data_IF_052485803296
#
_entry.id   IF_052485803296
#
_cell.length_a   1.000
_cell.length_b   1.000
_cell.length_c   1.000
_cell.angle_alpha   90.00
_cell.angle_beta   90.00
_cell.angle_gamma   90.00
#
_symmetry.space_group_name_H-M   'P 1'
#
loop_
_entity.id
_entity.type
_entity.pdbx_description
1 polymer ?
#
# COMPACT_ATOMS: atom_id res chain seq x y z
N UNK A 1 -19.99 13.47 -1.21
CA UNK A 1 -19.41 12.63 -0.28
C UNK A 1 -18.21 13.18 0.09
N UNK A 2 -18.23 12.57 1.42
CA UNK A 2 -17.47 13.60 2.20
C UNK A 2 -16.59 12.18 3.35
N UNK A 3 -15.28 12.44 4.10
CA UNK A 3 -14.99 12.20 5.28
C UNK A 3 -14.27 12.39 6.54
N UNK A 4 -14.26 12.03 7.26
CA UNK A 4 -13.27 12.96 8.10
C UNK A 4 -11.90 12.45 8.65
N UNK A 5 -11.06 13.08 7.94
CA UNK A 5 -9.37 12.95 8.01
C UNK A 5 -8.60 13.81 9.01
N UNK A 6 -7.62 13.43 9.35
CA UNK A 6 -6.85 14.23 10.01
C UNK A 6 -5.98 15.21 9.35
N UNK A 7 -5.85 16.88 9.16
CA UNK A 7 -5.33 17.48 8.18
C UNK A 7 -4.06 17.43 8.32
N UNK A 8 -3.28 17.60 6.88
CA UNK A 8 -1.92 17.70 6.94
C UNK A 8 -1.37 19.40 6.14
N UNK A 9 -0.14 19.83 6.79
CA UNK A 9 0.26 20.85 6.01
C UNK A 9 0.34 21.56 4.93
N UNK A 10 0.87 20.05 3.88
CA UNK A 10 0.53 19.77 2.72
C UNK A 10 -0.45 19.95 1.94
N UNK A 11 -1.67 20.34 2.67
CA UNK A 11 -3.03 20.35 2.42
C UNK A 11 -4.06 19.19 2.03
N UNK A 12 -3.16 17.35 2.57
CA UNK A 12 -3.84 16.52 2.15
C UNK A 12 -4.42 16.36 3.82
N UNK A 13 -5.00 14.96 3.69
CA UNK A 13 -6.02 14.34 4.99
C UNK A 13 -5.52 12.75 5.51
N UNK A 14 -5.44 12.74 6.16
CA UNK A 14 -4.99 11.48 6.80
C UNK A 14 -6.36 10.88 7.15
N UNK A 15 -6.40 9.53 7.27
CA UNK A 15 -7.18 8.31 8.07
C UNK A 15 -6.49 8.17 9.31
N UNK A 16 -5.41 8.33 9.59
CA UNK A 16 -5.04 7.94 10.52
C UNK A 16 -3.71 9.13 11.09
N UNK A 17 -3.21 8.96 12.32
CA UNK A 17 -2.18 10.20 13.03
C UNK A 17 -1.13 9.89 13.87
N UNK A 18 -0.55 8.76 12.92
CA UNK A 18 0.81 7.85 13.57
C UNK A 18 1.87 8.97 13.21
N UNK A 19 2.42 8.99 14.10
CA UNK A 19 4.53 9.68 14.44
C UNK A 19 4.97 8.58 13.72
N UNK A 20 5.96 8.44 12.64
CA UNK A 20 6.44 7.46 12.20
C UNK A 20 7.88 7.00 12.62
N UNK A 21 8.26 6.10 12.37
CA UNK A 21 9.70 5.70 13.19
C UNK A 21 10.02 4.57 11.73
N UNK A 22 10.82 5.70 10.83
CA UNK A 22 11.77 5.27 9.68
C UNK A 22 12.97 5.09 9.70
N UNK A 23 13.70 3.82 9.81
CA UNK A 23 15.16 3.11 9.74
C UNK A 23 15.31 3.67 8.52
N UNK A 24 16.60 4.14 8.24
CA UNK A 24 17.35 4.50 6.70
C UNK A 24 17.73 3.00 6.61
N UNK A 25 18.00 2.40 7.10
CA UNK A 25 18.52 0.93 7.02
C UNK A 25 18.15 -0.33 7.51
N UNK A 26 18.02 -1.70 7.64
CA UNK A 26 17.85 -2.26 8.06
C UNK A 26 18.66 -2.95 9.45
N UNK A 27 19.77 -2.61 9.31
CA UNK A 27 20.37 -2.58 10.56
C UNK A 27 19.64 -1.90 12.16
N UNK A 28 19.35 -0.89 12.08
CA UNK A 28 18.57 0.10 12.48
C UNK A 28 16.71 -0.29 13.19
N UNK A 29 16.52 -0.97 12.52
CA UNK A 29 15.15 -1.68 12.76
C UNK A 29 14.80 -1.99 14.23
N UNK A 30 15.77 -2.68 14.70
CA UNK A 30 15.75 -2.51 16.40
C UNK A 30 15.44 -1.65 17.44
N UNK A 31 15.76 -0.69 17.09
CA UNK A 31 15.95 0.72 17.59
C UNK A 31 14.47 1.46 17.49
N UNK A 32 13.89 1.21 16.31
CA UNK A 32 12.49 1.93 15.96
C UNK A 32 11.11 0.54 16.55
N UNK A 33 11.27 -0.49 16.82
CA UNK A 33 10.99 -1.47 16.91
C UNK A 33 11.08 -1.53 18.73
N UNK A 34 11.91 -1.04 19.12
CA UNK A 34 11.87 -0.82 20.65
C UNK A 34 10.98 0.52 20.84
N UNK A 35 11.60 1.55 20.34
CA UNK A 35 10.80 3.06 20.50
C UNK A 35 9.24 3.10 20.49
N UNK A 36 8.74 1.76 19.27
CA UNK A 36 7.37 1.68 19.16
C UNK A 36 6.99 0.76 20.13
N UNK A 37 7.27 -0.02 21.09
CA UNK A 37 6.67 -0.48 22.07
C UNK A 37 6.53 0.33 23.50
N UNK A 38 7.72 1.34 23.55
CA UNK A 38 7.48 2.16 24.93
C UNK A 38 6.57 3.49 24.89
N UNK A 39 6.37 3.94 23.31
CA UNK A 39 5.77 5.14 22.86
C UNK A 39 4.01 4.65 22.29
N UNK A 40 3.46 4.58 22.53
CA UNK A 40 2.04 4.59 22.42
C UNK A 40 1.52 5.85 21.20
N UNK A 41 1.12 5.35 19.89
CA UNK A 41 0.97 6.42 19.16
C UNK A 41 1.90 6.26 17.23
N UNK A 42 3.05 5.59 18.20
CA UNK A 42 4.26 5.88 17.02
C UNK A 42 3.69 4.17 16.25
N UNK A 43 4.33 4.46 14.71
CA UNK A 43 4.73 3.00 14.21
C UNK A 43 5.78 2.75 13.66
N UNK A 44 6.44 1.73 13.89
CA UNK A 44 8.03 1.66 12.97
C UNK A 44 7.41 1.09 11.68
N UNK A 45 8.63 1.58 10.96
CA UNK A 45 8.42 0.88 9.48
C UNK A 45 9.47 0.24 8.72
N UNK A 46 9.64 -1.22 9.80
CA UNK A 46 10.51 -2.04 9.59
C UNK A 46 11.12 -2.58 7.65
N UNK A 47 11.99 -2.47 7.78
CA UNK A 47 12.30 -2.88 6.33
C UNK A 47 14.20 -3.81 6.21
N UNK A 48 14.46 -4.21 5.05
CA UNK A 48 15.27 -5.11 4.90
C UNK A 48 16.55 -4.35 3.97
N UNK A 49 16.45 -2.76 3.38
CA UNK A 49 17.11 -2.08 2.70
C UNK A 49 17.79 -1.16 3.16
N UNK A 50 18.56 -0.35 2.42
CA UNK A 50 19.24 0.72 2.77
C UNK A 50 21.06 1.04 2.85
N UNK A 51 21.31 -0.38 2.69
CA UNK A 51 22.84 -0.57 2.28
C UNK A 51 23.17 -1.25 0.93
N UNK A 52 24.41 -1.20 0.59
CA UNK A 52 24.86 -2.50 -0.49
C UNK A 52 24.46 -2.24 -1.54
N UNK A 53 23.53 -1.48 -2.43
CA UNK A 53 22.18 -1.65 -3.36
C UNK A 53 23.16 -0.77 -4.47
N UNK A 54 22.73 -1.46 -5.95
CA UNK A 54 23.20 -0.42 -7.13
C UNK A 54 22.33 1.03 -7.16
N UNK A 55 23.04 1.77 -7.70
CA UNK A 55 22.58 3.49 -7.18
C UNK A 55 21.22 3.50 -7.55
N UNK A 56 20.45 2.74 -9.01
CA UNK A 56 19.16 3.02 -8.98
C UNK A 56 17.80 2.35 -8.24
N UNK A 57 18.57 1.24 -7.52
CA UNK A 57 17.84 0.85 -6.22
C UNK A 57 18.27 1.67 -5.21
N UNK A 58 19.10 2.13 -4.59
CA UNK A 58 19.44 3.41 -3.85
C UNK A 58 18.14 4.43 -3.70
N UNK A 59 18.38 4.99 -4.68
CA UNK A 59 17.56 6.08 -5.33
C UNK A 59 15.57 5.81 -4.81
N UNK A 60 15.69 4.36 -5.41
CA UNK A 60 13.98 3.77 -5.08
C UNK A 60 13.85 4.03 -3.62
N UNK A 61 14.77 3.14 -2.83
CA UNK A 61 14.78 2.94 -2.28
C UNK A 61 14.75 4.29 -0.98
N UNK A 62 16.01 5.74 -1.27
CA UNK A 62 15.13 6.79 -1.19
C UNK A 62 14.06 7.13 -1.36
N UNK A 63 13.52 7.44 -2.39
CA UNK A 63 12.17 7.88 -2.88
C UNK A 63 11.11 7.61 -2.34
N UNK A 64 11.62 5.86 -1.78
CA UNK A 64 10.20 5.13 -1.16
C UNK A 64 10.11 5.49 0.54
N UNK A 65 11.10 5.57 1.19
CA UNK A 65 11.14 6.35 2.58
C UNK A 65 10.45 7.44 2.15
N UNK A 66 11.11 8.81 1.82
CA UNK A 66 10.96 9.86 1.51
C UNK A 66 9.01 10.12 1.49
N UNK A 67 8.59 8.97 0.38
CA UNK A 67 7.47 9.38 0.27
C UNK A 67 6.75 8.38 1.25
N UNK A 68 6.75 7.33 2.12
CA UNK A 68 6.20 7.10 2.98
C UNK A 68 6.10 7.53 4.17
N UNK A 69 7.07 8.46 4.39
CA UNK A 69 7.27 9.70 5.49
C UNK A 69 6.23 11.18 5.10
N UNK A 70 5.98 11.27 3.92
CA UNK A 70 4.86 11.92 3.17
C UNK A 70 3.35 11.72 3.53
N UNK A 71 3.51 10.06 3.90
CA UNK A 71 2.31 9.64 3.73
C UNK A 71 0.92 10.11 4.12
N UNK A 72 -0.07 10.84 3.94
CA UNK A 72 -0.73 11.34 4.63
C UNK A 72 -1.60 10.52 6.35
N UNK A 73 -1.57 9.35 6.70
CA UNK A 73 -1.51 8.93 7.66
C UNK A 73 -0.52 9.16 8.94
N UNK A 74 0.83 9.78 8.01
CA UNK A 74 1.91 10.34 9.11
C UNK A 74 1.45 11.81 9.55
N UNK A 75 1.73 12.21 10.87
CA UNK A 75 1.51 13.05 11.39
C UNK A 75 3.20 13.83 11.16
N UNK A 76 4.29 12.73 11.77
CA UNK A 76 5.43 12.92 12.49
C UNK A 76 6.23 12.24 12.30
N UNK A 77 7.52 12.52 11.80
CA UNK A 77 8.24 11.22 11.34
C UNK A 77 9.97 11.25 12.28
N UNK A 78 10.13 10.22 12.95
CA UNK A 78 11.51 10.16 13.53
C UNK A 78 12.73 8.99 12.91
N UNK A 79 13.39 9.64 12.15
CA UNK A 79 14.39 9.17 11.36
C UNK A 79 15.52 8.60 12.15
N UNK A 80 15.56 7.25 11.43
CA UNK A 80 17.05 6.72 12.44
C UNK A 80 17.54 5.95 11.44
N UNK A 81 18.93 6.41 11.75
CA UNK A 81 20.40 6.05 10.56
C UNK A 81 21.03 5.37 11.88
N UNK A 82 21.93 4.84 10.60
CA UNK A 82 23.36 4.08 11.85
C UNK A 82 24.25 4.89 11.58
N UNK A 83 25.00 5.54 10.05
CA UNK A 83 25.66 6.55 10.04
C UNK A 83 26.69 5.88 8.96
N UNK A 84 26.63 5.09 8.09
CA UNK A 84 27.04 4.12 7.43
C UNK A 84 26.61 3.38 6.26
N UNK A 85 25.19 3.31 6.67
CA UNK A 85 24.28 3.32 5.19
C UNK A 85 24.15 4.31 3.57
N UNK A 86 24.10 3.50 2.90
CA UNK A 86 24.52 4.15 1.11
C UNK A 86 22.99 5.20 1.27
N UNK A 87 21.99 4.97 1.54
CA UNK A 87 20.89 5.68 1.56
C UNK A 87 21.25 7.29 2.11
N UNK A 88 21.16 8.48 1.55
CA UNK A 88 21.94 9.60 2.46
C UNK A 88 20.94 10.13 3.34
N UNK A 89 20.95 10.36 5.04
CA UNK A 89 19.60 10.78 5.49
C UNK A 89 19.20 11.55 5.88
N UNK A 90 20.05 12.76 5.23
CA UNK A 90 19.76 14.55 4.92
C UNK A 90 18.83 14.53 4.20
N UNK A 91 18.96 13.50 2.75
CA UNK A 91 17.87 13.43 1.63
C UNK A 91 16.74 13.27 1.92
N UNK A 92 16.45 11.94 2.59
CA UNK A 92 15.20 11.75 3.08
C UNK A 92 14.87 12.63 3.88
N UNK A 93 15.83 13.09 4.90
CA UNK A 93 15.06 14.30 6.09
C UNK A 93 14.78 15.98 5.31
N UNK A 94 15.47 16.08 4.18
CA UNK A 94 15.24 17.12 3.23
C UNK A 94 13.56 16.79 2.87
N UNK A 95 13.89 15.55 2.16
CA UNK A 95 12.68 14.85 1.37
C UNK A 95 11.08 15.41 1.50
N UNK A 96 10.91 15.05 3.44
CA UNK A 96 10.09 14.57 4.27
C UNK A 96 9.47 16.45 4.84
N UNK A 97 10.52 17.15 5.31
CA UNK A 97 10.39 18.40 5.38
C UNK A 97 9.44 19.29 4.01
N UNK A 98 9.90 19.02 3.16
CA UNK A 98 9.05 19.80 2.27
C UNK A 98 7.39 19.62 1.86
N UNK A 99 7.21 18.25 3.22
CA UNK A 99 5.52 18.19 3.08
C UNK A 99 5.14 19.16 4.27
N UNK A 100 5.99 19.44 5.44
CA UNK A 100 5.88 20.71 6.28
C UNK A 100 5.67 20.17 7.20
N UNK A 101 5.67 18.59 7.72
CA UNK A 101 5.30 17.96 8.91
C UNK A 101 6.82 17.75 9.72
N UNK A 102 6.72 17.67 11.07
CA UNK A 102 7.88 17.73 12.09
C UNK A 102 8.22 16.51 11.69
N UNK A 103 9.54 16.33 11.50
CA UNK A 103 10.23 15.75 11.57
C UNK A 103 12.16 15.70 11.90
N UNK A 104 12.32 14.70 12.67
CA UNK A 104 14.06 14.74 13.05
C UNK A 104 14.78 13.07 12.46
N UNK A 105 15.95 13.53 13.33
CA UNK A 105 16.69 12.62 12.64
C UNK A 105 17.63 12.09 13.83
N UNK A 106 18.01 10.91 14.07
CA UNK A 106 18.70 10.16 15.14
C UNK A 106 20.13 9.61 14.17
N UNK A 107 21.19 9.27 14.56
CA UNK A 107 22.31 8.22 14.12
C UNK A 107 22.86 7.72 15.13
N UNK A 108 22.59 6.41 15.17
CA UNK A 108 23.41 6.03 16.44
C UNK A 108 25.04 5.98 16.47
N UNK A 109 25.94 6.03 15.30
CA UNK A 109 27.60 6.24 15.60
C UNK A 109 27.57 7.54 16.32
N UNK A 110 26.35 8.84 16.06
CA UNK A 110 26.37 9.81 16.59
C UNK A 110 26.62 10.18 18.42
N UNK A 111 25.01 9.42 18.67
CA UNK A 111 24.18 9.02 19.64
C UNK A 111 25.35 8.67 20.66
N UNK A 112 26.14 7.28 20.74
CA UNK A 112 26.73 6.50 21.35
C UNK A 112 26.40 4.95 21.64
N UNK A 113 25.54 4.46 20.59
CA UNK A 113 25.33 3.47 20.74
C UNK A 113 23.38 3.20 20.59
N UNK A 114 23.41 1.89 20.47
CA UNK A 114 21.67 1.52 20.29
C UNK A 114 21.11 1.65 21.47
N UNK A 115 20.95 1.56 22.72
CA UNK A 115 20.49 1.94 23.69
C UNK A 115 20.11 3.81 23.93
N UNK A 116 21.09 4.13 23.88
CA UNK A 116 20.97 5.50 24.38
C UNK A 116 20.24 6.03 23.02
N UNK A 117 20.55 5.32 21.37
CA UNK A 117 19.38 6.00 20.60
C UNK A 117 17.82 6.23 20.92
N UNK A 118 17.59 4.61 21.58
CA UNK A 118 16.23 4.55 22.03
C UNK A 118 15.72 4.86 23.22
N UNK A 119 16.66 5.20 24.22
CA UNK A 119 16.25 6.33 25.12
C UNK A 119 16.01 8.06 24.40
N UNK A 120 16.93 8.20 23.76
CA UNK A 120 16.82 10.04 23.16
C UNK A 120 15.89 9.89 22.06
N UNK A 121 15.38 8.70 21.21
CA UNK A 121 14.45 8.39 19.97
C UNK A 121 13.12 8.28 20.90
N UNK A 122 12.75 7.42 22.30
CA UNK A 122 11.42 6.95 22.39
C UNK A 122 11.09 8.85 23.46
N UNK A 123 12.44 9.79 23.83
CA UNK A 123 11.93 11.19 24.36
C UNK A 123 11.32 12.04 23.20
N UNK A 124 11.93 12.45 22.63
CA UNK A 124 11.33 12.69 21.09
C UNK A 124 10.21 12.24 20.30
N UNK A 125 9.86 10.87 20.30
CA UNK A 125 9.28 10.42 19.44
C UNK A 125 7.82 10.81 20.58
N UNK A 126 7.86 10.73 21.92
CA UNK A 126 6.78 10.80 23.19
C UNK A 126 6.43 12.13 23.04
N UNK A 127 7.17 13.40 22.55
CA UNK A 127 6.80 14.71 22.39
C UNK A 127 6.03 15.42 20.81
N UNK A 128 6.47 14.20 19.93
CA UNK A 128 6.25 13.76 18.17
C UNK A 128 4.21 14.19 18.98
N UNK A 129 4.45 12.64 19.51
CA UNK A 129 2.73 12.30 20.08
C UNK A 129 2.18 13.20 20.46
N UNK A 130 2.71 13.42 21.73
CA UNK A 130 1.80 14.94 21.92
C UNK A 130 1.51 15.88 21.23
N UNK A 131 2.51 16.57 20.45
CA UNK A 131 1.93 17.62 19.80
C UNK A 131 0.73 16.89 18.56
N UNK A 132 1.60 15.82 18.11
CA UNK A 132 0.52 15.31 17.03
C UNK A 132 -0.86 14.89 17.47
N UNK A 133 -1.05 14.84 19.00
CA UNK A 133 -2.69 14.12 19.74
C UNK A 133 -3.65 14.86 19.56
N UNK A 134 -2.98 16.80 19.41
CA UNK A 134 -3.45 17.43 19.64
C UNK A 134 -4.42 18.02 18.39
N UNK A 135 -4.26 17.39 17.27
CA UNK A 135 -4.81 17.29 15.53
C UNK A 135 -6.19 16.96 15.82
N UNK A 136 -6.98 17.25 15.62
CA UNK A 136 -8.13 16.83 15.07
C UNK A 136 -8.87 16.67 13.99
N UNK A 137 -9.26 15.47 13.77
CA UNK A 137 -10.38 15.35 12.56
C UNK A 137 -11.24 16.58 11.88
N UNK A 138 -11.33 16.84 10.57
CA UNK A 138 -11.94 17.65 9.81
C UNK A 138 -12.75 16.78 8.71
N UNK A 139 -14.01 17.55 8.23
CA UNK A 139 -14.42 17.24 7.17
C UNK A 139 -14.02 17.62 5.69
N UNK A 140 -13.49 16.40 5.26
CA UNK A 140 -12.95 16.65 3.57
C UNK A 140 -13.85 15.73 2.61
N UNK A 141 -13.73 16.10 0.79
CA UNK A 141 -14.34 15.60 -0.40
C UNK A 141 -13.56 14.92 -0.45
N UNK A 142 -13.85 13.82 -0.92
CA UNK A 142 -13.11 12.58 -1.48
C UNK A 142 -11.89 13.32 -2.54
N UNK A 143 -12.25 14.10 -3.21
CA UNK A 143 -10.50 14.62 -3.36
C UNK A 143 -8.89 14.82 -2.77
N UNK A 144 -9.39 14.31 -1.55
CA UNK A 144 -8.48 14.35 -0.73
C UNK A 144 -7.95 12.94 -0.05
N UNK A 145 -9.20 12.20 -0.96
CA UNK A 145 -8.58 10.73 -0.46
C UNK A 145 -8.56 9.34 -1.28
N UNK A 146 -7.25 8.58 -1.37
CA UNK A 146 -6.53 7.91 -2.59
C UNK A 146 -6.70 6.66 -1.32
N UNK A 147 -7.75 5.66 -2.20
CA UNK A 147 -7.68 4.31 -1.80
C UNK A 147 -6.66 3.65 -2.99
N UNK A 148 -5.76 2.57 -2.00
CA UNK A 148 -5.25 1.75 -2.96
C UNK A 148 -5.68 0.11 -2.71
N UNK A 149 -5.45 -0.52 -4.02
CA UNK A 149 -5.78 -2.15 -4.08
C UNK A 149 -5.23 -2.56 -4.53
N UNK A 150 -5.27 -4.11 -3.92
CA UNK A 150 -4.57 -5.43 -4.80
C UNK A 150 -5.55 -6.28 -4.56
N UNK A 151 -4.60 -7.93 -5.18
CA UNK A 151 -5.44 -9.07 -4.43
C UNK A 151 -4.42 -9.74 -3.87
N UNK A 152 -5.02 -11.21 -3.08
CA UNK A 152 -4.04 -11.82 -2.74
C UNK A 152 -4.91 -13.09 -2.04
N UNK A 153 -4.03 -14.44 -2.12
CA UNK A 153 -4.71 -15.85 -2.09
C UNK A 153 -5.80 -15.93 -2.96
N UNK A 154 -5.92 -15.36 -4.45
CA UNK A 154 -7.22 -14.88 -5.13
C UNK A 154 -7.56 -16.56 -5.37
N UNK A 155 -9.03 -16.43 -5.73
CA UNK A 155 -9.59 -17.82 -6.48
C UNK A 155 -11.08 -17.65 -7.25
N UNK A 156 -11.41 -18.54 -7.81
CA UNK A 156 -12.48 -17.87 -8.80
C UNK A 156 -13.58 -17.05 -8.16
N UNK A 157 -14.33 -17.26 -7.40
CA UNK A 157 -14.69 -15.84 -6.20
C UNK A 157 -14.57 -14.68 -6.46
N UNK A 158 -13.24 -14.52 -6.68
CA UNK A 158 -11.74 -13.16 -6.63
C UNK A 158 -12.17 -12.31 -7.49
N UNK A 159 -12.57 -12.78 -8.89
CA UNK A 159 -13.07 -12.45 -10.15
C UNK A 159 -14.75 -12.65 -10.01
N UNK A 160 -15.84 -13.26 -9.45
CA UNK A 160 -16.85 -13.24 -9.60
C UNK A 160 -17.31 -12.41 -8.85
N UNK A 161 -17.08 -11.71 -7.67
CA UNK A 161 -17.54 -10.61 -6.61
C UNK A 161 -16.29 -9.62 -5.76
N UNK A 162 -15.84 -10.36 -5.35
CA UNK A 162 -15.07 -8.97 -4.67
C UNK A 162 -13.78 -8.31 -5.55
N UNK A 163 -13.31 -8.50 -6.36
CA UNK A 163 -12.46 -7.38 -7.46
C UNK A 163 -13.81 -6.66 -8.24
N UNK A 164 -15.03 -7.02 -8.22
CA UNK A 164 -16.18 -6.40 -9.22
C UNK A 164 -16.40 -5.20 -8.39
N UNK A 165 -16.44 -5.57 -7.01
CA UNK A 165 -16.99 -4.85 -5.79
C UNK A 165 -16.16 -3.87 -5.78
N UNK A 166 -14.71 -4.09 -5.61
CA UNK A 166 -13.61 -2.91 -5.75
C UNK A 166 -13.79 -1.98 -7.10
N UNK A 167 -14.05 -2.57 -7.94
CA UNK A 167 -14.55 -2.06 -9.34
C UNK A 167 -15.12 -0.88 -9.53
N UNK A 168 -16.65 -1.33 -8.42
CA UNK A 168 -17.73 -0.22 -8.48
C UNK A 168 -17.46 0.97 -7.11
N UNK A 169 -16.40 0.80 -5.86
CA UNK A 169 -15.75 1.88 -5.20
C UNK A 169 -14.62 2.42 -6.51
N UNK A 170 -14.37 1.85 -7.43
CA UNK A 170 -13.29 2.73 -7.89
C UNK A 170 -14.21 3.56 -9.08
N UNK A 171 -15.39 3.04 -9.43
CA UNK A 171 -16.52 3.85 -9.82
C UNK A 171 -16.84 5.42 -9.16
N UNK A 172 -17.23 4.77 -7.68
CA UNK A 172 -17.92 5.94 -6.98
C UNK A 172 -16.33 6.91 -6.47
N UNK A 173 -15.43 6.91 -6.14
CA UNK A 173 -14.34 7.38 -5.81
C UNK A 173 -14.33 8.11 -6.99
N UNK A 174 -13.66 7.71 -8.15
CA UNK A 174 -13.34 8.40 -9.41
C UNK A 174 -14.21 9.72 -10.37
N UNK A 175 -15.43 9.16 -9.94
CA UNK A 175 -16.55 10.39 -10.14
C UNK A 175 -16.71 11.12 -9.34
N UNK A 176 -16.02 11.20 -8.12
CA UNK A 176 -16.09 12.34 -6.89
C UNK A 176 -14.85 13.15 -6.43
N UNK A 177 -13.95 12.66 -7.37
CA UNK A 177 -12.87 13.57 -7.47
C UNK A 177 -12.01 12.51 -6.49
N UNK A 178 -11.81 11.55 -6.34
CA UNK A 178 -11.12 10.86 -5.32
C UNK A 178 -10.16 10.14 -6.61
N UNK A 179 -8.96 9.63 -5.49
CA UNK A 179 -8.02 9.20 -6.28
C UNK A 179 -7.80 7.21 -6.38
N UNK A 180 -7.14 6.40 -6.82
CA UNK A 180 -7.50 5.28 -6.98
C UNK A 180 -6.80 4.44 -7.90
N UNK A 181 -5.34 3.90 -6.51
CA UNK A 181 -4.08 3.48 -7.10
C UNK A 181 -4.74 1.92 -7.13
N UNK A 182 -4.26 1.31 -8.33
CA UNK A 182 -4.45 -0.16 -8.78
C UNK A 182 -2.64 -0.37 -8.98
N UNK A 183 -1.92 -1.64 -8.20
CA UNK A 183 -0.23 -2.23 -8.71
C UNK A 183 -1.30 -3.43 -9.47
N UNK A 184 0.06 -4.73 -9.20
CA UNK A 184 -0.15 -6.07 -9.39
C UNK A 184 0.48 -6.18 -10.81
N UNK A 185 1.26 -5.83 -10.98
CA UNK A 185 2.20 -6.10 -12.51
C UNK A 185 1.96 -7.38 -13.24
N UNK A 186 2.34 -8.48 -12.10
CA UNK A 186 2.20 -9.61 -13.04
C UNK A 186 0.89 -10.03 -12.71
N UNK A 187 0.23 -9.84 -12.06
CA UNK A 187 -1.18 -10.30 -11.82
C UNK A 187 -2.33 -9.86 -13.28
N UNK A 188 -2.11 -8.60 -13.67
CA UNK A 188 -2.59 -8.25 -14.95
C UNK A 188 -1.85 -8.69 -16.02
N UNK A 189 -0.48 -9.61 -16.07
CA UNK A 189 -0.33 -10.37 -16.94
C UNK A 189 -0.68 -11.57 -17.79
N UNK A 190 -1.19 -10.99 -19.39
CA UNK A 190 -2.03 -11.37 -20.45
C UNK A 190 -3.38 -11.13 -20.23
N UNK A 191 -3.36 -9.79 -19.34
CA UNK A 191 -4.68 -8.77 -19.75
C UNK A 191 -4.38 -7.27 -19.94
N UNK A 192 -3.18 -7.31 -19.75
CA UNK A 192 -2.76 -5.85 -20.78
C UNK A 192 -3.28 -5.00 -21.29
N UNK A 193 -3.17 -5.99 -22.43
CA UNK A 193 -4.19 -4.86 -23.48
C UNK A 193 -5.45 -4.55 -23.47
N UNK A 194 -5.78 -5.26 -22.27
CA UNK A 194 -7.60 -4.73 -21.52
C UNK A 194 -7.12 -3.58 -21.55
N UNK A 195 -6.34 -3.34 -20.24
CA UNK A 195 -6.14 -1.92 -19.30
C UNK A 195 -5.48 -0.93 -20.63
N UNK A 196 -5.01 -1.06 -21.37
CA UNK A 196 -4.13 -0.34 -22.30
C UNK A 196 -5.16 0.88 -22.87
N UNK A 197 -6.58 -0.22 -23.42
CA UNK A 197 -7.64 0.68 -24.14
C UNK A 197 -8.50 1.33 -23.08
N UNK A 198 -8.33 0.99 -21.80
CA UNK A 198 -8.35 1.91 -20.81
C UNK A 198 -7.83 3.45 -20.41
N UNK A 199 -6.35 3.46 -20.83
CA UNK A 199 -6.06 4.73 -20.72
C UNK A 199 -6.64 5.74 -21.45
N UNK A 200 -6.18 7.21 -21.13
CA UNK A 200 -6.67 7.89 -21.80
C UNK A 200 -5.56 8.80 -22.83
N UNK A 201 -4.39 7.96 -22.69
CA UNK A 201 -3.06 8.88 -23.62
C UNK A 201 -2.58 6.88 -24.11
N UNK A 202 -2.56 7.22 -25.52
CA UNK A 202 -1.53 6.00 -25.70
C UNK A 202 -0.40 5.34 -25.37
N UNK A 203 0.19 6.49 -24.68
CA UNK A 203 1.61 6.29 -24.38
C UNK A 203 1.89 5.74 -22.99
N UNK A 204 0.90 6.45 -22.27
CA UNK A 204 0.20 5.49 -20.80
C UNK A 204 0.02 3.89 -20.97
N UNK A 205 -1.19 3.60 -22.32
CA UNK A 205 -0.74 2.55 -22.66
C UNK A 205 0.13 1.39 -23.00
N UNK A 206 0.86 1.89 -23.50
CA UNK A 206 2.41 1.42 -23.86
C UNK A 206 3.18 1.20 -22.67
N UNK A 207 3.50 2.13 -22.16
CA UNK A 207 3.66 1.67 -20.54
C UNK A 207 2.96 0.62 -19.68
N UNK A 208 2.05 -0.03 -19.77
CA UNK A 208 1.20 -0.99 -18.65
C UNK A 208 2.12 -2.02 -19.80
N UNK A 209 2.20 -2.14 -20.89
CA UNK A 209 2.36 -3.05 -21.92
C UNK A 209 3.76 -3.26 -21.38
N UNK A 210 5.07 -2.53 -21.33
CA UNK A 210 6.41 -2.65 -21.52
C UNK A 210 6.19 -2.67 -19.69
N UNK A 211 5.89 -2.78 -18.66
CA UNK A 211 5.81 -2.69 -17.43
C UNK A 211 6.22 -4.60 -17.30
N UNK A 212 4.44 -5.15 -18.08
CA UNK A 212 4.44 -6.48 -18.12
C UNK A 212 5.38 -7.23 -18.89
N UNK A 213 6.21 -6.58 -20.42
CA UNK A 213 7.12 -7.02 -20.88
C UNK A 213 8.43 -7.12 -20.18
N UNK A 214 8.48 -6.21 -19.45
CA UNK A 214 9.75 -5.98 -18.73
C UNK A 214 9.89 -7.03 -16.97
N UNK A 215 8.70 -7.07 -16.89
CA UNK A 215 8.78 -8.41 -15.92
C UNK A 215 9.49 -10.03 -16.28
N UNK A 216 8.55 -9.80 -17.82
CA UNK A 216 8.75 -10.89 -17.93
C UNK A 216 10.47 -11.52 -18.48
N UNK A 217 11.20 -10.18 -19.03
CA UNK A 217 12.73 -10.39 -19.43
C UNK A 217 13.44 -10.35 -18.20
N UNK A 218 12.99 -9.96 -17.10
CA UNK A 218 13.73 -10.08 -16.14
C UNK A 218 13.40 -11.48 -15.36
N UNK A 219 12.67 -12.17 -15.83
CA UNK A 219 12.25 -13.33 -15.36
C UNK A 219 13.08 -14.33 -16.35
N UNK A 220 12.95 -14.42 -17.58
CA UNK A 220 13.89 -15.22 -18.02
C UNK A 220 15.62 -14.73 -18.54
N UNK A 221 15.95 -13.69 -17.36
CA UNK A 221 17.08 -13.43 -17.50
C UNK A 221 18.07 -14.31 -16.66
N UNK A 222 17.22 -14.45 -15.93
CA UNK A 222 17.60 -15.81 -14.22
C UNK A 222 16.86 -16.98 -14.46
N UNK A 223 16.33 -17.29 -16.19
CA UNK A 223 16.31 -18.76 -16.35
C UNK A 223 14.68 -19.20 -15.78
N UNK A 224 13.58 -18.20 -15.50
CA UNK A 224 12.40 -18.85 -15.24
C UNK A 224 11.77 -18.31 -16.02
N UNK A 225 10.52 -18.91 -16.21
CA UNK A 225 9.62 -18.48 -17.03
C UNK A 225 8.09 -17.70 -16.18
N UNK A 226 7.86 -16.64 -15.66
CA UNK A 226 7.46 -15.61 -14.42
C UNK A 226 5.83 -16.08 -15.05
N UNK A 227 5.59 -16.40 -16.32
CA UNK A 227 3.89 -17.02 -16.52
C UNK A 227 3.78 -18.11 -15.85
N UNK A 228 4.46 -19.30 -15.60
CA UNK A 228 4.20 -20.70 -14.88
C UNK A 228 4.22 -20.16 -13.65
N UNK A 229 4.80 -19.27 -13.06
CA UNK A 229 5.05 -19.08 -11.43
C UNK A 229 3.89 -18.12 -11.31
N UNK A 230 3.93 -17.50 -11.99
CA UNK A 230 2.14 -16.66 -11.85
C UNK A 230 0.71 -17.11 -10.94
N UNK A 231 0.49 -18.74 -11.48
CA UNK A 231 -0.53 -19.16 -11.23
C UNK A 231 -0.12 -20.42 -10.51
N UNK A 232 0.20 -19.70 -8.66
CA UNK A 232 0.46 -20.67 -7.61
C UNK A 232 -0.31 -21.94 -7.22
N UNK A 233 0.05 -22.93 -6.86
CA UNK A 233 -1.08 -23.54 -6.04
C UNK A 233 -2.12 -23.48 -5.51
N UNK A 234 -1.63 -22.44 -4.81
CA UNK A 234 -3.37 -22.21 -4.51
C UNK A 234 -4.23 -21.49 -5.22
N UNK A 235 -4.09 -20.53 -6.27
CA UNK A 235 -4.77 -19.73 -7.56
C UNK A 235 -5.13 -21.61 -7.73
N UNK A 236 -4.60 -22.38 -8.39
CA UNK A 236 -5.31 -23.63 -8.98
C UNK A 236 -6.36 -23.84 -7.93
N UNK A 237 -5.78 -25.04 -6.99
CA UNK A 237 -6.90 -24.81 -5.45
C UNK A 237 -7.61 -24.40 -5.77
N UNK A 238 -8.23 -23.21 -6.13
CA UNK A 238 -9.02 -22.04 -5.49
C UNK A 238 -10.38 -22.02 -7.04
N UNK A 239 -9.65 -22.98 -7.98
CA UNK A 239 -10.40 -23.02 -9.10
C UNK A 239 -9.94 -22.02 -10.44
N UNK A 240 -9.19 -21.79 -10.23
CA UNK A 240 -8.42 -20.49 -11.23
C UNK A 240 -8.01 -21.69 -12.12
N UNK A 241 -8.01 -21.55 -13.35
CA UNK A 241 -7.54 -22.23 -15.18
C UNK A 241 -6.72 -21.94 -15.69
N UNK A 242 -6.20 -20.37 -15.75
CA UNK A 242 -5.56 -19.96 -16.86
C UNK A 242 -5.04 -18.85 -16.10
N UNK A 243 -3.29 -18.12 -16.65
CA UNK A 243 -3.48 -16.85 -16.27
C UNK A 243 -4.29 -15.59 -16.72
N UNK A 244 -4.67 -15.80 -18.16
CA UNK A 244 -5.66 -14.54 -18.98
C UNK A 244 -6.92 -14.69 -17.74
N UNK A 245 -7.24 -15.82 -17.52
CA UNK A 245 -8.67 -15.67 -16.47
C UNK A 245 -8.43 -15.28 -14.96
N UNK A 246 -7.45 -14.92 -14.50
CA UNK A 246 -6.72 -14.56 -13.42
C UNK A 246 -6.40 -12.75 -13.02
N UNK A 247 -5.92 -12.51 -14.97
CA UNK A 247 -5.53 -11.14 -15.03
C UNK A 247 -7.27 -10.74 -15.72
N UNK A 248 -8.07 -11.08 -15.92
CA UNK A 248 -9.23 -10.20 -16.49
C UNK A 248 -9.96 -10.11 -15.22
N UNK A 249 -9.82 -11.64 -13.95
CA UNK A 249 -10.60 -10.94 -12.38
C UNK A 249 -9.74 -9.84 -11.76
N UNK A 250 -8.29 -9.80 -12.07
CA UNK A 250 -7.49 -8.42 -11.87
C UNK A 250 -7.96 -7.20 -11.64
N UNK A 251 -7.93 -6.90 -13.21
CA UNK A 251 -8.03 -6.00 -14.33
C UNK A 251 -9.84 -5.57 -13.36
N UNK A 252 -10.67 -6.63 -13.49
CA UNK A 252 -12.06 -6.12 -12.52
C UNK A 252 -11.86 -4.79 -11.38
N UNK A 253 -10.84 -5.14 -10.88
CA UNK A 253 -10.86 -4.13 -9.75
C UNK A 253 -11.15 -2.47 -9.86
N UNK A 254 -10.81 -2.25 -11.33
CA UNK A 254 -10.41 -0.89 -11.50
C UNK A 254 -11.75 -0.65 -12.74
N UNK A 255 -12.95 -1.60 -13.03
CA UNK A 255 -13.65 -1.05 -13.73
C UNK A 255 -13.80 -0.77 -15.19
N UNK A 256 -14.36 0.01 -15.69
CA UNK A 256 -14.32 0.40 -17.02
C UNK A 256 -13.61 2.00 -16.85
N UNK A 257 -13.38 2.27 -15.62
CA UNK A 257 -12.58 3.36 -15.43
C UNK A 257 -11.06 3.93 -16.37
N UNK A 258 -11.74 5.32 -16.76
CA UNK A 258 -10.10 5.50 -17.45
C UNK A 258 -8.53 5.83 -16.86
N UNK A 259 -7.68 5.10 -17.25
CA UNK A 259 -6.63 5.06 -16.29
C UNK A 259 -5.80 6.71 -16.62
N UNK A 260 -5.58 7.37 -15.58
CA UNK A 260 -5.03 8.54 -16.11
C UNK A 260 -3.50 8.58 -15.67
N UNK A 261 -3.06 7.45 -15.57
CA UNK A 261 -1.44 7.69 -15.77
C UNK A 261 -1.16 6.49 -15.31
N UNK A 262 0.07 6.41 -15.48
CA UNK A 262 1.03 5.00 -15.08
C UNK A 262 2.28 5.55 -14.39
N UNK A 263 2.80 4.53 -13.33
CA UNK A 263 3.34 5.22 -11.89
C UNK A 263 4.73 3.91 -12.07
N UNK A 264 5.84 4.85 -11.84
CA UNK A 264 6.68 4.26 -11.05
C UNK A 264 7.06 3.24 -9.95
N UNK A 265 7.33 2.45 -9.32
CA UNK A 265 7.22 2.22 -8.08
C UNK A 265 7.13 3.51 -6.89
N UNK A 266 6.27 3.55 -5.80
CA UNK A 266 6.37 4.56 -4.69
C UNK A 266 6.32 6.02 -5.17
N UNK A 267 6.00 6.15 -6.57
CA UNK A 267 5.59 7.33 -7.30
C UNK A 267 3.79 7.97 -6.84
N UNK A 268 4.45 9.48 -6.35
CA UNK A 268 3.13 10.05 -6.41
C UNK A 268 2.33 10.44 -7.45
N UNK A 269 0.40 9.92 -7.44
CA UNK A 269 0.18 10.02 -8.44
C UNK A 269 -0.01 12.17 -8.77
N UNK A 270 -0.15 12.50 -10.07
CA UNK A 270 -0.51 14.24 -9.99
C UNK A 270 -1.90 14.95 -10.06
N UNK A 271 -2.89 13.91 -9.82
CA UNK A 271 -4.10 14.55 -10.06
C UNK A 271 -5.43 13.15 -9.79
N UNK A 272 -6.61 13.82 -9.66
CA UNK A 272 -7.48 12.64 -8.87
C UNK A 272 -7.74 11.45 -10.02
N UNK A 273 -8.24 10.60 -10.02
CA UNK A 273 -9.09 9.33 -10.91
C UNK A 273 -7.69 8.09 -11.09
N UNK A 274 -8.00 7.13 -11.56
CA UNK A 274 -7.65 5.61 -11.59
C UNK A 274 -5.84 5.53 -12.12
N UNK A 275 -4.80 4.90 -11.18
CA UNK A 275 -3.50 5.00 -11.44
C UNK A 275 -3.07 3.66 -11.93
N UNK A 276 -2.42 3.33 -12.62
CA UNK A 276 -1.27 1.90 -12.18
C UNK A 276 0.01 2.10 -12.42
N UNK A 277 0.18 1.72 -10.71
CA UNK A 277 1.70 1.72 -10.43
C UNK A 277 2.82 0.47 -11.10
N UNK A 278 3.58 0.78 -11.32
CA UNK A 278 4.40 -0.33 -11.48
C UNK A 278 5.20 -1.13 -10.08
N UNK A 279 4.16 -2.14 -9.30
CA UNK A 279 4.27 -2.70 -8.46
C UNK A 279 4.12 -4.61 -8.33
N UNK A 280 5.43 -5.09 -7.84
CA UNK A 280 5.15 -6.63 -7.62
C UNK A 280 4.14 -7.15 -7.19
N UNK A 281 3.22 -8.57 -7.49
CA UNK A 281 2.40 -9.01 -6.97
C UNK A 281 2.60 -9.46 -5.02
N UNK A 282 4.14 -9.29 -4.61
CA UNK A 282 4.08 -9.45 -3.65
C UNK A 282 3.39 -8.59 -2.63
N UNK A 283 3.29 -9.26 -1.31
CA UNK A 283 2.14 -8.89 -1.23
C UNK A 283 2.65 -7.22 -0.33
N UNK A 284 3.92 -7.81 0.11
CA UNK A 284 4.50 -6.71 1.67
C UNK A 284 5.31 -5.33 0.63
N UNK A 285 5.92 -5.63 -0.03
CA UNK A 285 6.43 -4.59 -1.72
C UNK A 285 5.11 -4.14 -2.18
N UNK A 286 4.11 -4.55 -2.39
CA UNK A 286 3.07 -4.15 -3.18
C UNK A 286 1.94 -3.11 -1.61
N UNK A 287 1.64 -3.31 -0.64
CA UNK A 287 1.37 -2.21 0.29
C UNK A 287 2.49 -1.30 0.57
N UNK A 288 3.65 -1.17 0.90
CA UNK A 288 4.54 -0.47 0.61
C UNK A 288 4.65 0.96 -0.68
N UNK A 289 5.02 0.03 -1.64
CA UNK A 289 4.74 0.96 -2.86
C UNK A 289 3.36 1.90 -2.88
N UNK A 290 2.15 1.13 -2.97
CA UNK A 290 1.13 1.80 -2.31
C UNK A 290 0.67 2.87 -1.48
N UNK A 291 1.32 2.88 -0.06
CA UNK A 291 1.92 3.57 0.40
C UNK A 291 2.71 4.74 0.66
N UNK A 292 3.87 4.69 -0.06
CA UNK A 292 4.80 5.52 -0.67
C UNK A 292 3.66 6.11 -1.90
N UNK A 293 3.27 5.67 -2.78
CA UNK A 293 2.06 6.40 -3.29
C UNK A 293 1.02 7.35 -2.92
N UNK A 294 0.94 7.45 -1.84
CA UNK A 294 -0.02 7.95 -0.98
C UNK A 294 -1.64 7.65 -0.59
N UNK A 295 -1.97 6.23 -1.11
CA UNK A 295 -2.85 5.83 -0.48
C UNK A 295 -3.02 5.69 1.01
N UNK A 296 -4.46 6.10 1.85
CA UNK A 296 -4.35 6.17 3.15
C UNK A 296 -5.44 5.27 3.66
N UNK A 297 -6.23 4.32 2.84
CA UNK A 297 -7.02 3.24 2.89
C UNK A 297 -6.84 1.84 1.73
N UNK A 298 -6.12 0.81 2.19
CA UNK A 298 -6.49 -0.39 1.48
C UNK A 298 -7.16 -1.12 0.98
N UNK A 299 -7.98 -1.72 -0.07
CA UNK A 299 -8.78 -2.24 -0.25
C UNK A 299 -9.04 -3.40 -0.77
N UNK A 300 -8.24 -4.68 -0.23
CA UNK A 300 -7.39 -5.77 -0.35
C UNK A 300 -8.69 -7.27 -0.73
N UNK A 301 -8.81 -7.24 -1.87
CA UNK A 301 -9.83 -9.03 -2.24
C UNK A 301 -8.57 -9.87 -2.09
N UNK A 302 -9.91 -11.06 -1.54
CA UNK A 302 -9.15 -12.39 -1.02
C UNK A 302 -9.83 -13.28 -1.24
N UNK A 303 -9.40 -14.44 -2.00
CA UNK A 303 -10.79 -15.76 -2.02
C UNK A 303 -10.40 -16.92 -0.85
N UNK A 304 -9.17 -16.79 -0.47
CA UNK A 304 -8.62 -18.10 0.18
C UNK A 304 -7.99 -17.28 2.03
N UNK A 305 -7.89 -16.02 1.47
CA UNK A 305 -7.14 -15.12 3.19
C UNK A 305 -6.34 -15.03 3.13
N UNK A 306 -5.72 -13.65 3.58
CA UNK A 306 -4.68 -13.00 3.65
C UNK A 306 -4.62 -12.07 5.27
N UNK A 307 -3.86 -12.41 6.44
CA UNK A 307 -3.82 -11.75 7.45
C UNK A 307 -3.11 -11.00 7.12
N UNK A 308 -2.33 -10.36 6.77
CA UNK A 308 -1.14 -9.19 6.32
C UNK A 308 -1.89 -7.56 5.90
N UNK A 309 -1.18 -6.65 7.03
CA UNK A 309 -1.61 -5.57 6.72
C UNK A 309 -0.02 -4.82 6.27
N UNK A 310 -0.33 -3.04 6.69
CA UNK A 310 0.77 -2.85 6.47
C UNK A 310 0.58 -1.06 7.46
N UNK A 311 1.83 -1.09 8.23
CA UNK A 311 1.94 -0.48 9.46
C UNK A 311 1.02 0.89 9.47
N UNK A 312 1.13 1.65 8.27
CA UNK A 312 1.15 2.91 7.99
C UNK A 312 -0.28 2.86 7.39
N UNK A 313 -0.71 1.88 6.07
CA UNK A 313 -2.36 1.72 5.64
C UNK A 313 -3.08 1.04 6.02
N UNK A 314 -4.10 1.50 6.52
CA UNK A 314 -5.49 0.45 7.16
C UNK A 314 -6.15 -0.20 5.63
N UNK A 315 -5.58 -1.82 6.00
CA UNK A 315 -6.10 -3.22 4.55
C UNK A 315 -7.51 -3.46 5.01
N UNK A 316 -8.33 -3.06 4.36
CA UNK A 316 -9.94 -3.76 4.23
C UNK A 316 -9.81 -4.70 3.56
N UNK A 317 -10.14 -6.11 4.40
CA UNK A 317 -10.31 -7.52 3.47
C UNK A 317 -11.38 -7.40 3.17
N UNK A 318 -11.83 -7.95 1.58
CA UNK A 318 -12.96 -8.27 0.96
C UNK A 318 -12.71 -9.70 0.57
N UNK A 319 -13.88 -10.58 0.72
CA UNK A 319 -13.65 -11.61 0.47
C UNK A 319 -15.43 -12.31 -0.23
N UNK A 320 -15.01 -13.04 -1.20
CA UNK A 320 -16.33 -13.46 -2.02
C UNK A 320 -16.73 -14.72 -1.51
N UNK A 321 -15.58 -15.62 -0.71
CA UNK A 321 -15.93 -16.77 -0.57
C UNK A 321 -16.30 -17.53 0.70
N UNK A 322 -17.39 -17.89 0.65
CA UNK A 322 -17.93 -18.30 1.78
C UNK A 322 -17.38 -19.45 2.57
N UNK A 323 -16.54 -20.47 2.04
CA UNK A 323 -15.58 -20.68 3.08
C UNK A 323 -14.80 -20.02 3.91
N UNK A 324 -14.44 -19.35 3.00
CA UNK A 324 -13.30 -18.27 4.12
C UNK A 324 -13.80 -17.91 4.45
N UNK A 325 -14.68 -16.93 4.86
CA UNK A 325 -15.59 -15.88 5.61
C UNK A 325 -16.10 -16.65 6.73
N UNK A 326 -16.24 -18.30 6.80
CA UNK A 326 -16.04 -18.67 7.65
C UNK A 326 -15.17 -19.16 8.37
N UNK A 327 -14.13 -19.43 7.66
CA UNK A 327 -12.87 -20.33 8.62
C UNK A 327 -11.59 -19.91 8.99
N UNK A 328 -11.72 -17.80 8.35
CA UNK A 328 -10.98 -17.38 8.33
C UNK A 328 -11.45 -15.92 9.34
N UNK A 329 -12.46 -16.03 9.60
CA UNK A 329 -13.45 -15.01 10.21
C UNK A 329 -12.82 -13.54 10.29
N UNK A 330 -11.55 -14.23 11.51
CA UNK A 330 -11.06 -12.78 12.38
C UNK A 330 -10.06 -11.89 11.39
N UNK A 331 -9.67 -12.28 10.00
CA UNK A 331 -9.41 -11.62 8.72
C UNK A 331 -10.05 -10.98 7.89
N UNK A 332 -11.16 -11.33 7.73
CA UNK A 332 -12.38 -10.40 7.13
C UNK A 332 -13.07 -9.32 7.34
N UNK A 333 -12.45 -8.75 7.07
CA UNK A 333 -13.14 -7.48 7.69
C UNK A 333 -14.89 -7.27 6.65
N UNK A 334 -15.02 -7.70 5.05
CA UNK A 334 -16.48 -7.43 4.57
C UNK A 334 -16.40 -8.88 3.77
N UNK A 335 -17.71 -9.67 4.40
CA UNK A 335 -18.05 -10.73 3.36
C UNK A 335 -19.08 -9.91 2.33
N UNK A 336 -18.59 -10.67 1.12
CA UNK A 336 -19.59 -9.89 -0.12
C UNK A 336 -19.61 -11.29 -0.92
N UNK A 337 -19.92 -12.76 -0.30
CA UNK A 337 -20.26 -13.56 -1.07
C UNK A 337 -21.71 -13.96 -1.47
N UNK A 338 -22.79 -13.29 -0.83
CA UNK A 338 -24.00 -12.81 -1.16
C UNK A 338 -24.28 -12.43 -2.83
N UNK A 339 -23.15 -11.81 -3.30
CA UNK A 339 -23.07 -11.62 -4.92
C UNK A 339 -23.59 -12.82 -5.82
N UNK A 340 -22.36 -13.88 -5.05
CA UNK A 340 -22.41 -15.37 -5.96
C UNK A 340 -23.29 -16.06 -5.55
N UNK A 341 -23.95 -16.21 -4.35
CA UNK A 341 -24.55 -17.30 -3.40
C UNK A 341 -25.95 -17.01 -3.25
N UNK A 342 -26.16 -15.96 -3.43
CA UNK A 342 -27.52 -15.08 -3.05
C UNK A 342 -28.45 -14.19 -4.34
N UNK A 343 -28.32 -12.95 -3.79
CA UNK A 343 -29.20 -11.84 -4.19
C UNK A 343 -28.87 -10.62 -4.61
N UNK A 344 -27.97 -10.28 -3.67
CA UNK A 344 -26.72 -9.22 -3.54
C UNK A 344 -26.91 -7.82 -5.24
N UNK A 345 -27.26 -7.19 -5.51
CA UNK A 345 -26.47 -6.76 -6.58
C UNK A 345 -25.17 -6.36 -6.25
N UNK A 346 -24.49 -5.96 -7.36
CA UNK A 346 -22.99 -5.59 -7.49
C UNK A 346 -22.92 -3.84 -7.05
N UNK A 347 -23.83 -3.35 -7.13
CA UNK A 347 -24.10 -2.27 -6.99
C UNK A 347 -24.36 -1.79 -5.60
N UNK A 348 -25.04 -2.74 -4.45
CA UNK A 348 -25.85 -2.74 -3.54
C UNK A 348 -24.39 -3.11 -2.58
N UNK A 349 -23.79 -4.28 -3.07
CA UNK A 349 -22.49 -4.56 -2.34
C UNK A 349 -21.48 -4.07 -2.76
N UNK A 350 -20.96 -3.05 -3.53
CA UNK A 350 -20.24 -1.60 -3.65
C UNK A 350 -20.62 -0.42 -2.49
N UNK A 351 -21.89 -0.47 -2.68
CA UNK A 351 -22.14 0.45 -1.80
C UNK A 351 -21.73 0.66 -0.26
N UNK A 352 -22.37 -0.37 -0.20
CA UNK A 352 -22.16 -1.35 1.40
C UNK A 352 -20.78 -1.32 2.15
N UNK A 353 -19.99 -1.66 1.27
CA UNK A 353 -18.12 -1.78 1.32
C UNK A 353 -17.17 -0.56 0.76
N UNK A 354 -17.80 0.21 0.54
CA UNK A 354 -17.63 1.58 0.10
C UNK A 354 -18.28 2.11 1.38
N UNK A 355 -18.99 2.37 2.10
CA UNK A 355 -19.65 2.92 2.91
C UNK A 355 -18.38 2.51 4.36
N UNK A 356 -18.14 0.75 4.20
CA UNK A 356 -17.22 0.83 4.85
C UNK A 356 -16.11 1.26 5.41
N UNK A 357 -15.40 1.29 3.96
CA UNK A 357 -13.93 2.01 3.71
C UNK A 357 -14.03 3.26 4.21
N UNK A 358 -15.11 3.76 4.28
CA UNK A 358 -15.24 5.61 4.69
C UNK A 358 -15.36 5.35 6.35
N UNK A 359 -15.87 4.69 6.67
CA UNK A 359 -15.64 3.91 7.74
C UNK A 359 -14.33 3.90 8.61
N UNK A 360 -13.68 3.11 7.92
CA UNK A 360 -12.38 3.24 8.30
C UNK A 360 -11.64 4.26 7.65
N UNK A 361 -11.89 4.82 6.91
CA UNK A 361 -11.26 6.10 6.55
C UNK A 361 -11.97 7.46 8.12
N UNK A 362 -12.51 7.35 8.50
CA UNK A 362 -13.29 8.19 8.99
C UNK A 362 -12.58 7.76 10.88
N UNK A 363 -11.71 6.72 10.67
CA UNK A 363 -10.98 5.83 11.95
C UNK A 363 -11.43 4.70 12.82
N UNK A 364 -12.45 3.81 12.05
CA UNK A 364 -12.63 2.44 12.28
C UNK A 364 -11.25 1.71 12.02
N UNK A 365 -11.00 0.80 12.77
CA UNK A 365 -9.78 -0.20 12.80
C UNK A 365 -10.29 -1.35 12.08
N UNK A 366 -9.19 -1.79 10.90
CA UNK A 366 -9.58 -2.71 10.13
C UNK A 366 -9.39 -3.95 11.48
N UNK A 367 -9.72 -5.22 11.09
CA UNK A 367 -9.09 -6.72 11.06
C UNK A 367 -7.71 -6.63 11.42
N UNK A 368 -6.78 -6.38 10.47
CA UNK A 368 -5.57 -6.44 10.65
C UNK A 368 -4.70 -5.73 11.52
N UNK A 369 -5.18 -4.33 12.03
CA UNK A 369 -4.75 -3.30 12.90
C UNK A 369 -4.86 -3.65 14.13
N UNK A 370 -6.33 -4.54 14.76
CA UNK A 370 -6.59 -5.03 15.79
C UNK A 370 -6.26 -6.13 16.45
N UNK A 371 -5.31 -7.12 15.33
CA UNK A 371 -4.72 -8.34 15.68
C UNK A 371 -3.30 -8.50 15.33
N UNK A 372 -2.78 -7.03 15.28
CA UNK A 372 -1.41 -6.73 14.82
C UNK A 372 -0.37 -7.11 13.93
N UNK A 373 -1.11 -7.64 12.89
CA UNK A 373 -0.82 -8.10 11.79
C UNK A 373 -0.57 -7.17 10.63
N UNK A 374 -0.05 -5.92 10.90
CA UNK A 374 0.40 -4.69 10.30
C UNK A 374 1.76 -4.57 10.27
N UNK A 375 2.49 -4.82 10.74
CA UNK A 375 4.38 -4.70 11.36
C UNK A 375 5.29 -5.42 10.64
N UNK A 376 4.76 -5.59 9.16
CA UNK A 376 5.78 -6.16 8.30
C UNK A 376 5.51 -5.24 6.99
N UNK A 377 7.24 -4.97 6.77
CA UNK A 377 7.06 -4.41 5.39
C UNK A 377 8.32 -5.06 4.48
N UNK A 378 7.97 -4.44 2.91
CA UNK A 378 9.41 -4.50 2.05
C UNK A 378 9.08 -3.79 1.22
N UNK A 379 10.83 -3.36 1.03
CA UNK A 379 10.58 -2.05 -0.33
C UNK A 379 11.26 -3.11 -1.51
N UNK A 380 10.93 -2.72 -2.74
CA UNK A 380 11.01 -3.29 -3.42
C UNK A 380 12.48 -2.77 -4.29
N UNK A 381 12.97 -3.48 -4.71
CA UNK A 381 14.56 -3.57 -5.63
C UNK A 381 14.53 -4.62 -6.46
N UNK A 382 15.88 -3.96 -7.98
CA UNK A 382 15.11 -4.56 -9.26
C UNK A 382 16.68 -5.05 -9.34
N UNK A 383 18.03 -4.81 -8.35
CA UNK A 383 19.52 -5.23 -8.88
C UNK A 383 19.90 -6.04 -7.41
N UNK A 384 20.70 -7.01 -7.41
CA UNK A 384 21.42 -7.85 -6.59
C UNK A 384 22.10 -7.15 -5.66
N UNK A 385 21.69 -7.57 -4.47
CA UNK A 385 22.42 -7.03 -2.80
C UNK A 385 23.73 -7.36 -3.24
N UNK A 386 24.72 -6.35 -3.16
CA UNK A 386 26.65 -6.49 -3.37
C UNK A 386 26.96 -6.36 -2.48
#
# INVERSE_FOLDING_TARGET
>A
MKFYGYPRPDGKAGARNYVALIPTTGCVNAVCSHIEKMIRGTKALPHHQGCLHPSKDTQQVTKTLINLGKNPNVAAVLLVGLGCEMVVCEEVLSGIRKSGKPVDLLRVHEVGGMLDTVNKGAKIAAEMVLQSSAIRREEFGLEKLCFGTKCGSSDTTSGLSSNLVVGEICRIMTNNGGTFLQGEICDIMGGEYALKKLCVDQAQGEKIVDFVRDLYLRGLAVGADVRGSQMTSGNVAGGLTTLVEKALGANAKGADVPIQSTLEYADIPQGPGRHIMNIPGHGFENLTGLAAGGAIVHLFTTGRGAPNGNPILPAVKICGNQKTNTTMKEHIDVDVASITYESETLEAAGQRVYEYAIGVANGTMTRAEILNFDGTMEILISGPVI
#
